data_IF_896392343575
#
_entry.id   IF_896392343575
#
_cell.length_a   1.000
_cell.length_b   1.000
_cell.length_c   1.000
_cell.angle_alpha   90.00
_cell.angle_beta   90.00
_cell.angle_gamma   90.00
#
_symmetry.space_group_name_H-M   'P 1'
#
loop_
_entity.id
_entity.type
_entity.pdbx_description
1 polymer ?
#
# COMPACT_ATOMS: atom_id res chain seq x y z
N UNK A 1 -10.12 3.46 8.36
CA UNK A 1 -11.12 3.48 8.07
C UNK A 1 -10.64 5.52 7.02
N UNK A 2 -10.04 6.23 7.59
CA UNK A 2 -10.58 7.49 6.45
C UNK A 2 -9.46 6.93 5.23
N UNK A 3 -8.35 6.25 5.95
CA UNK A 3 -6.93 6.07 4.65
C UNK A 3 -7.87 5.65 3.12
N UNK A 4 -9.18 4.69 3.72
CA UNK A 4 -10.17 4.27 2.46
C UNK A 4 -10.74 5.62 1.68
N UNK A 5 -11.32 6.36 2.31
CA UNK A 5 -11.56 7.61 2.01
C UNK A 5 -10.97 8.61 1.11
N UNK A 6 -9.82 8.73 1.31
CA UNK A 6 -8.98 9.83 1.21
C UNK A 6 -7.84 9.63 0.55
N UNK A 7 -6.00 9.00 1.41
CA UNK A 7 -5.39 8.59 1.30
C UNK A 7 -5.49 7.81 0.02
N UNK A 8 -5.82 6.00 0.29
CA UNK A 8 -5.50 5.12 -0.81
C UNK A 8 -6.62 5.82 -2.22
N UNK A 9 -7.83 6.19 -2.39
CA UNK A 9 -8.70 6.48 -3.21
C UNK A 9 -7.19 7.46 -4.08
N UNK A 10 -6.71 8.57 -3.76
CA UNK A 10 -5.65 9.55 -4.26
C UNK A 10 -4.26 9.02 -4.78
N UNK A 11 -4.36 7.72 -3.63
CA UNK A 11 -2.50 6.69 -4.62
C UNK A 11 -3.49 5.97 -5.26
N UNK A 12 -4.51 5.53 -5.56
CA UNK A 12 -4.90 5.06 -6.23
C UNK A 12 -5.32 5.86 -8.18
N UNK A 13 -5.54 6.71 -8.08
CA UNK A 13 -5.38 7.78 -8.76
C UNK A 13 -4.34 8.31 -9.59
N UNK A 14 -3.21 8.30 -8.71
CA UNK A 14 -1.87 8.43 -9.04
C UNK A 14 -1.07 7.16 -9.47
N UNK A 15 -0.99 5.68 -8.93
CA UNK A 15 -0.78 4.89 -9.20
C UNK A 15 -1.18 4.70 -11.52
N UNK A 16 -2.78 5.47 -11.40
CA UNK A 16 -3.22 5.15 -12.96
C UNK A 16 -2.56 5.93 -13.53
N UNK A 17 -2.71 7.16 -13.10
CA UNK A 17 -1.21 8.30 -13.83
C UNK A 17 0.27 7.46 -14.19
N UNK A 18 0.60 6.37 -13.02
CA UNK A 18 1.75 6.13 -13.41
C UNK A 18 2.24 5.18 -13.92
N UNK A 19 0.63 4.29 -14.46
CA UNK A 19 0.75 3.27 -15.23
C UNK A 19 0.21 3.81 -16.88
N UNK A 20 -0.22 4.53 -17.14
CA UNK A 20 -0.10 5.61 -17.89
C UNK A 20 0.94 6.18 -18.70
N UNK A 21 1.41 6.52 -17.54
CA UNK A 21 3.48 6.71 -18.15
C UNK A 21 4.25 6.36 -18.32
N UNK A 22 3.44 5.07 -18.22
CA UNK A 22 4.77 3.70 -17.92
C UNK A 22 5.19 2.87 -17.32
N UNK A 23 5.22 3.37 -16.26
CA UNK A 23 5.49 3.07 -15.00
C UNK A 23 5.25 1.67 -14.52
N UNK A 24 5.67 0.54 -14.07
CA UNK A 24 5.71 -0.45 -13.14
C UNK A 24 5.00 -0.06 -11.85
N UNK A 25 3.67 -0.32 -11.55
CA UNK A 25 2.92 -0.13 -9.88
C UNK A 25 2.75 -1.34 -9.45
N UNK A 26 3.43 -1.42 -8.23
CA UNK A 26 3.03 -2.04 -7.64
C UNK A 26 2.38 -2.31 -6.25
N UNK A 27 1.21 -2.65 -5.72
CA UNK A 27 0.38 -2.94 -4.81
C UNK A 27 0.32 -4.47 -3.82
N UNK A 28 0.38 -4.25 -2.41
CA UNK A 28 0.48 -5.47 -2.12
C UNK A 28 -0.40 -6.01 -0.57
N UNK A 29 -0.08 -6.41 0.28
CA UNK A 29 -0.76 -6.86 1.17
C UNK A 29 -2.16 -7.95 1.40
N UNK A 30 -1.57 -9.08 1.58
CA UNK A 30 -2.79 -9.94 1.26
C UNK A 30 -3.91 -10.00 2.14
N UNK A 31 -3.75 -9.44 3.60
CA UNK A 31 -5.15 -9.40 5.07
C UNK A 31 -5.44 -8.12 4.61
N UNK A 32 -4.70 -7.22 3.76
CA UNK A 32 -5.89 -5.94 3.18
C UNK A 32 -6.84 -6.40 2.00
N UNK A 33 -6.13 -7.20 1.28
CA UNK A 33 -6.83 -7.75 -0.27
C UNK A 33 -7.87 -8.82 -0.30
N UNK A 34 -7.66 -9.82 0.83
CA UNK A 34 -8.22 -11.18 0.63
C UNK A 34 -9.82 -11.06 0.71
N UNK A 35 -10.38 -10.29 1.50
CA UNK A 35 -11.92 -10.22 1.82
C UNK A 35 -12.56 -9.50 0.64
N UNK A 36 -11.77 -8.81 -0.14
CA UNK A 36 -12.53 -8.50 -1.35
C UNK A 36 -11.60 -8.48 -2.54
N UNK A 37 -10.87 -9.79 -2.83
CA UNK A 37 -10.18 -10.16 -3.73
C UNK A 37 -10.95 -10.73 -5.16
N UNK A 38 -12.04 -10.68 -4.84
CA UNK A 38 -13.27 -10.42 -6.38
C UNK A 38 -13.06 -9.20 -7.10
N UNK A 39 -13.26 -8.50 -6.26
CA UNK A 39 -13.02 -6.89 -6.86
C UNK A 39 -11.44 -6.74 -8.16
N UNK A 40 -10.44 -7.17 -7.16
CA UNK A 40 -9.16 -7.47 -7.92
C UNK A 40 -8.95 -8.65 -9.26
N UNK A 41 -9.86 -9.42 -8.88
CA UNK A 41 -9.87 -10.77 -9.82
C UNK A 41 -10.67 -10.32 -11.14
N UNK A 42 -11.59 -9.61 -11.13
CA UNK A 42 -12.22 -8.72 -12.33
C UNK A 42 -11.48 -8.19 -12.95
N UNK A 43 -10.16 -7.55 -12.74
CA UNK A 43 -9.31 -6.30 -13.04
C UNK A 43 -7.80 -7.65 -13.63
N UNK A 44 -7.84 -8.97 -13.45
CA UNK A 44 -6.94 -9.34 -14.34
C UNK A 44 -6.67 -9.63 -15.26
N UNK A 45 -5.62 -9.70 -16.22
CA UNK A 45 -5.71 -9.19 -18.00
C UNK A 45 -5.75 -10.83 -18.68
N UNK A 46 -5.74 -11.75 -17.97
CA UNK A 46 -5.93 -13.38 -18.03
C UNK A 46 -6.41 -14.11 -17.05
N UNK A 47 -6.71 -15.13 -17.32
CA UNK A 47 -7.12 -16.22 -16.49
C UNK A 47 -6.00 -16.91 -15.52
N UNK A 48 -4.62 -17.37 -16.00
CA UNK A 48 -3.33 -17.31 -15.57
C UNK A 48 -3.10 -16.46 -14.47
N UNK A 49 -3.36 -15.08 -14.62
CA UNK A 49 -2.98 -14.06 -13.39
C UNK A 49 -4.33 -14.12 -12.08
N UNK A 50 -5.07 -14.60 -12.34
CA UNK A 50 -6.17 -14.62 -11.82
C UNK A 50 -6.06 -15.95 -10.95
N UNK A 51 -5.82 -17.03 -11.79
CA UNK A 51 -5.47 -18.40 -10.97
C UNK A 51 -4.31 -18.33 -9.94
N UNK A 52 -3.02 -17.79 -10.69
CA UNK A 52 -2.02 -17.15 -9.68
C UNK A 52 -2.56 -16.12 -8.27
N UNK A 53 -3.32 -15.46 -8.30
CA UNK A 53 -3.79 -14.64 -7.65
C UNK A 53 -4.77 -15.19 -6.41
N UNK A 54 -5.46 -16.48 -7.00
CA UNK A 54 -6.45 -17.44 -6.02
C UNK A 54 -5.19 -18.49 -5.08
N UNK A 55 -4.56 -18.59 -5.93
CA UNK A 55 -3.16 -19.46 -5.29
C UNK A 55 -2.51 -18.65 -4.33
N UNK A 56 -1.89 -17.32 -4.52
CA UNK A 56 -1.47 -16.70 -3.13
C UNK A 56 -2.29 -16.00 -2.19
N UNK A 57 -3.63 -16.49 -2.30
CA UNK A 57 -4.62 -15.84 -1.09
C UNK A 57 -4.84 -17.60 -0.56
N UNK A 58 -4.57 -18.58 -0.87
CA UNK A 58 -4.19 -19.62 -0.47
C UNK A 58 -3.08 -20.26 0.16
N UNK A 59 -1.79 -19.99 -0.18
CA UNK A 59 -0.54 -19.89 0.31
C UNK A 59 -0.45 -19.07 1.18
N UNK A 60 -1.52 -17.87 1.28
CA UNK A 60 -1.10 -16.99 2.44
C UNK A 60 -1.81 -17.66 4.10
N UNK A 61 -3.52 -18.17 3.75
CA UNK A 61 -3.65 -18.98 4.59
C UNK A 61 -3.25 -19.96 5.25
N UNK A 62 -2.77 -21.05 4.91
CA UNK A 62 -1.91 -22.19 5.11
C UNK A 62 -0.52 -21.70 5.92
N UNK A 63 -0.09 -20.35 5.50
CA UNK A 63 1.20 -19.65 5.99
C UNK A 63 0.81 -19.09 7.67
N UNK A 64 -0.93 -18.81 7.40
CA UNK A 64 -1.24 -18.35 9.07
C UNK A 64 -1.38 -19.68 9.85
N UNK A 65 -2.00 -20.61 9.25
CA UNK A 65 -2.21 -21.61 9.76
C UNK A 65 -1.15 -22.73 10.35
N UNK A 66 0.44 -22.61 9.52
CA UNK A 66 1.23 -22.98 9.97
C UNK A 66 1.47 -22.90 11.57
N UNK A 67 1.43 -21.55 11.59
CA UNK A 67 1.69 -20.31 12.66
C UNK A 67 0.78 -20.42 13.52
N UNK A 68 -0.11 -21.36 13.54
CA UNK A 68 -0.95 -20.90 14.58
C UNK A 68 -1.68 -19.83 15.20
N UNK A 69 -1.68 -18.89 13.93
CA UNK A 69 -2.32 -17.30 14.32
C UNK A 69 -3.19 -17.32 13.44
N UNK A 70 -4.53 -16.42 14.02
CA UNK A 70 -5.64 -16.12 13.78
C UNK A 70 -5.88 -14.77 13.02
N UNK A 71 -6.98 -14.63 12.49
CA UNK A 71 -7.10 -13.04 12.08
C UNK A 71 -7.83 -12.34 12.82
N UNK A 72 -8.56 -13.15 13.61
CA UNK A 72 -9.56 -11.88 14.90
C UNK A 72 -9.17 -10.65 15.15
N UNK A 73 -7.68 -10.51 14.93
CA UNK A 73 -6.98 -9.31 15.60
C UNK A 73 -7.51 -7.97 14.53
N UNK A 74 -7.88 -8.38 13.26
CA UNK A 74 -7.97 -7.39 12.42
C UNK A 74 -9.52 -7.14 12.07
N UNK A 75 -9.97 -6.44 12.12
CA UNK A 75 -9.74 -5.22 11.97
C UNK A 75 -9.64 -4.75 13.42
N UNK A 76 -8.40 -3.74 13.72
CA UNK A 76 -7.85 -3.79 15.24
C UNK A 76 -8.89 -3.08 15.77
N UNK A 77 -8.50 -2.54 17.34
CA UNK A 77 -9.65 -1.57 18.26
C UNK A 77 -9.27 -0.46 17.80
N UNK A 78 -8.53 -0.20 17.13
CA UNK A 78 -8.60 1.37 16.56
C UNK A 78 -9.00 1.61 15.59
N UNK A 79 -8.82 0.27 14.84
CA UNK A 79 -9.17 0.62 13.35
C UNK A 79 -11.20 0.96 13.73
N UNK A 80 -11.44 -0.14 14.28
CA UNK A 80 -12.77 0.50 14.77
C UNK A 80 -13.43 1.34 15.49
N UNK A 81 -12.78 2.16 16.44
CA UNK A 81 -12.83 2.83 17.22
C UNK A 81 -12.73 4.49 15.89
N UNK A 82 -11.74 4.31 14.95
CA UNK A 82 -11.97 4.97 13.71
C UNK A 82 -13.16 5.13 12.70
N UNK A 83 -13.54 4.42 12.77
CA UNK A 83 -15.29 4.54 12.32
C UNK A 83 -15.68 3.00 11.32
N UNK A 84 -14.33 1.95 11.22
CA UNK A 84 -14.70 1.07 10.53
C UNK A 84 -15.31 0.03 10.95
N UNK A 85 -16.22 -0.52 10.37
CA UNK A 85 -17.23 -1.46 10.54
C UNK A 85 -16.76 -2.82 10.57
N UNK A 86 -16.17 -3.70 9.15
CA UNK A 86 -15.51 -4.66 9.37
C UNK A 86 -14.70 -4.66 8.32
N UNK A 87 -14.11 -6.13 8.24
CA UNK A 87 -12.60 -6.74 7.82
C UNK A 87 -13.34 -6.17 6.15
N UNK A 88 -14.14 -6.13 5.08
CA UNK A 88 -14.46 -6.34 3.87
C UNK A 88 -14.54 -4.81 3.84
N UNK A 89 -15.02 -3.89 4.48
CA UNK A 89 -15.28 -2.65 4.00
C UNK A 89 -12.94 -2.29 4.45
N UNK A 90 -12.44 -3.01 5.23
CA UNK A 90 -11.60 -2.26 5.14
C UNK A 90 -10.54 -3.29 4.08
N UNK A 91 -11.29 -4.18 3.44
CA UNK A 91 -10.70 -4.62 2.02
C UNK A 91 -10.72 -4.09 1.14
N UNK A 92 -11.59 -3.13 0.71
CA UNK A 92 -12.35 -2.47 -0.42
C UNK A 92 -11.54 -1.25 0.17
N UNK A 93 -11.18 -0.35 1.23
CA UNK A 93 -10.26 0.78 1.30
C UNK A 93 -9.31 0.33 1.01
N UNK A 94 -8.71 -0.80 1.09
CA UNK A 94 -7.17 -1.03 0.76
C UNK A 94 -7.13 -1.17 -0.97
N UNK A 95 -8.15 -1.96 -1.36
CA UNK A 95 -7.85 -1.99 -2.83
C UNK A 95 -7.68 -0.89 -3.73
N UNK A 96 -8.97 -0.01 -3.19
CA UNK A 96 -8.48 1.84 -3.34
C UNK A 96 -7.67 2.16 -4.15
N UNK A 97 -6.49 1.54 -3.51
CA UNK A 97 -5.08 2.28 -3.21
C UNK A 97 -4.41 1.93 -4.99
N UNK A 98 -4.62 1.03 -5.28
CA UNK A 98 -4.48 0.08 -6.66
C UNK A 98 -5.26 0.92 -7.94
N UNK A 99 -5.84 1.90 -7.47
CA UNK A 99 -6.74 2.27 -8.84
C UNK A 99 -6.99 1.56 -9.77
N UNK A 100 -7.48 1.85 -10.87
CA UNK A 100 -8.44 0.71 -12.02
C UNK A 100 -8.01 0.33 -12.84
N UNK A 101 -6.94 -0.16 -12.81
CA UNK A 101 -5.56 -0.06 -14.02
C UNK A 101 -5.20 -2.13 -14.08
N UNK A 102 -5.85 -2.83 -15.00
CA UNK A 102 -5.61 -4.00 -15.33
C UNK A 102 -4.50 -4.49 -14.48
N UNK A 103 -5.03 -5.47 -13.91
CA UNK A 103 -3.45 -6.10 -13.10
C UNK A 103 -3.38 -7.07 -14.17
N UNK A 104 -1.32 -7.00 -14.83
CA UNK A 104 -1.07 -7.93 -15.92
C UNK A 104 -0.20 -8.72 -15.16
N UNK A 105 0.39 -8.89 -13.76
CA UNK A 105 1.02 -9.82 -13.05
C UNK A 105 0.72 -9.88 -11.62
N UNK A 106 1.09 -11.10 -10.92
CA UNK A 106 0.71 -11.06 -9.59
C UNK A 106 1.97 -12.09 -9.11
N UNK A 107 2.69 -11.32 -8.02
CA UNK A 107 3.81 -12.08 -7.36
C UNK A 107 4.00 -12.78 -6.29
N UNK A 108 4.65 -13.98 -5.64
CA UNK A 108 4.70 -14.27 -4.54
C UNK A 108 5.87 -13.05 -3.53
N UNK A 109 5.76 -13.38 -2.22
CA UNK A 109 6.71 -12.62 -1.92
C UNK A 109 8.33 -12.49 -2.32
N UNK A 110 8.47 -11.53 -2.52
CA UNK A 110 10.11 -10.67 -3.19
C UNK A 110 10.21 -11.67 -4.39
N UNK A 111 9.29 -12.01 -5.15
CA UNK A 111 9.37 -12.25 -6.36
C UNK A 111 9.30 -10.94 -7.04
N UNK A 112 10.57 -10.95 -8.48
CA UNK A 112 10.33 -9.95 -9.32
C UNK A 112 9.86 -9.64 -10.67
N UNK A 113 9.06 -8.50 -10.91
CA UNK A 113 7.92 -8.67 -12.06
C UNK A 113 9.00 -8.80 -13.17
N UNK A 114 7.89 -9.41 -14.01
CA UNK A 114 8.75 -9.47 -15.75
C UNK A 114 8.14 -8.57 -16.58
N UNK A 115 6.69 -8.24 -16.06
CA UNK A 115 5.44 -7.05 -16.89
C UNK A 115 6.12 -5.71 -16.53
N UNK A 116 5.25 -4.86 -17.15
CA UNK A 116 5.24 -3.28 -17.00
C UNK A 116 3.70 -3.01 -16.60
N UNK A 117 3.01 -2.30 -16.28
CA UNK A 117 2.06 -2.15 -15.66
C UNK A 117 1.38 -1.98 -14.42
N UNK A 118 -0.07 -2.39 -13.41
CA UNK A 118 -0.12 -2.73 -12.51
C UNK A 118 -0.02 -4.04 -11.99
N UNK A 119 0.60 -4.44 -11.03
CA UNK A 119 1.14 -5.95 -10.76
C UNK A 119 0.37 -5.89 -8.77
N UNK A 120 0.21 -6.72 -8.84
CA UNK A 120 0.15 -7.51 -6.97
C UNK A 120 1.05 -8.25 -6.85
N UNK A 121 1.62 -7.95 -5.48
CA UNK A 121 2.41 -8.64 -4.73
C UNK A 121 1.86 -9.74 -3.34
N UNK A 122 2.09 -10.66 -3.73
CA UNK A 122 1.66 -11.24 -2.49
C UNK A 122 2.58 -11.09 -1.19
N UNK A 123 2.19 -10.30 0.37
CA UNK A 123 2.74 -10.16 0.99
C UNK A 123 2.13 -10.33 2.52
N UNK A 124 2.68 -10.72 3.92
CA UNK A 124 2.17 -10.40 5.07
C UNK A 124 2.26 -8.88 4.95
N UNK A 125 1.38 -8.13 6.13
CA UNK A 125 0.53 -6.79 6.17
C UNK A 125 1.62 -5.90 6.80
N UNK A 126 2.56 -6.50 7.97
CA UNK A 126 3.50 -6.29 8.37
C UNK A 126 4.18 -5.13 8.00
N UNK A 127 4.51 -3.92 8.01
CA UNK A 127 5.54 -2.89 7.52
C UNK A 127 6.57 -3.37 7.25
N UNK A 128 7.01 -3.94 8.33
CA UNK A 128 8.52 -4.37 8.74
C UNK A 128 8.77 -6.17 7.77
N UNK A 129 7.58 -6.41 7.43
CA UNK A 129 8.09 -7.44 6.18
C UNK A 129 7.50 -7.18 4.93
N UNK A 130 6.32 -6.59 4.30
CA UNK A 130 5.73 -5.99 3.68
C UNK A 130 7.02 -4.94 2.84
N UNK A 131 7.50 -3.68 3.37
CA UNK A 131 8.72 -3.34 2.78
C UNK A 131 9.65 -3.45 1.92
N UNK A 132 10.38 -4.60 3.01
CA UNK A 132 11.34 -5.61 2.65
C UNK A 132 11.15 -6.58 1.79
N UNK A 133 10.14 -7.05 1.04
CA UNK A 133 9.59 -7.72 0.17
C UNK A 133 8.83 -6.91 -0.94
N UNK A 134 8.79 -6.20 -0.99
CA UNK A 134 8.63 -5.14 -2.26
C UNK A 134 9.99 -4.48 -2.34
N UNK A 135 10.85 -4.18 -1.34
CA UNK A 135 12.43 -3.51 -2.00
C UNK A 135 13.07 -4.73 -2.93
N UNK A 136 12.94 -6.22 -2.27
CA UNK A 136 13.61 -7.41 -2.64
C UNK A 136 12.77 -7.89 -4.29
N UNK A 137 11.39 -7.10 -4.62
CA UNK A 137 11.04 -7.47 -5.82
C UNK A 137 11.11 -6.49 -6.81
N UNK A 138 11.99 -5.28 -6.35
CA UNK A 138 12.84 -4.33 -6.96
C UNK A 138 12.05 -2.77 -6.84
N UNK A 139 11.85 -2.68 -6.00
CA UNK A 139 10.59 -0.83 -6.33
C UNK A 139 11.71 -0.14 -5.70
N UNK A 140 11.48 0.66 -6.42
CA UNK A 140 12.58 1.92 -6.36
C UNK A 140 12.01 3.18 -6.05
N UNK A 141 11.01 3.03 -5.08
CA UNK A 141 10.06 4.36 -4.33
C UNK A 141 8.94 3.66 -3.88
N UNK A 142 9.36 3.88 -2.64
CA UNK A 142 7.35 3.46 -2.13
C UNK A 142 6.24 4.63 -1.38
N UNK A 143 5.15 4.44 -1.42
CA UNK A 143 3.74 5.29 -1.37
C UNK A 143 3.57 5.13 -0.06
N UNK A 144 3.61 5.24 1.24
CA UNK A 144 2.65 4.80 2.84
C UNK A 144 2.02 6.07 3.00
N UNK A 145 0.54 5.27 3.00
CA UNK A 145 -0.73 5.93 3.14
C UNK A 145 -0.80 5.14 4.99
N UNK A 146 -1.11 6.34 5.52
CA UNK A 146 -1.28 6.48 6.78
C UNK A 146 -2.43 7.45 7.83
N UNK A 147 -3.21 6.16 8.78
CA UNK A 147 -4.25 7.30 9.39
C UNK A 147 -3.67 7.83 10.61
N UNK A 148 -2.03 7.71 11.00
CA UNK A 148 -1.80 7.80 12.13
C UNK A 148 -0.46 8.79 12.61
N UNK A 149 -0.24 8.40 11.79
CA UNK A 149 1.26 8.75 11.63
C UNK A 149 2.05 7.09 11.71
N UNK A 150 3.23 7.64 11.12
CA UNK A 150 4.51 6.88 10.70
C UNK A 150 5.85 7.34 10.75
N UNK A 151 6.89 6.46 11.56
CA UNK A 151 8.15 6.95 11.74
C UNK A 151 9.03 6.25 10.06
N UNK A 152 7.85 5.30 9.69
CA UNK A 152 8.54 4.37 8.73
C UNK A 152 9.28 5.11 7.57
N UNK A 153 10.45 4.17 7.00
CA UNK A 153 10.89 4.55 5.82
C UNK A 153 11.70 2.92 5.36
N UNK A 154 12.54 2.90 4.41
CA UNK A 154 13.24 1.91 4.27
C UNK A 154 14.86 2.68 3.39
N UNK A 155 16.13 1.86 3.71
CA UNK A 155 16.92 2.15 3.51
C UNK A 155 17.23 2.71 2.07
N UNK A 156 16.79 1.43 1.17
CA UNK A 156 17.41 1.70 0.29
C UNK A 156 16.64 1.79 -1.10
N UNK A 157 15.22 2.83 -0.56
CA UNK A 157 14.25 3.27 -1.46
C UNK A 157 13.36 4.22 -0.65
N UNK A 158 13.44 5.63 -1.38
CA UNK A 158 12.42 6.60 -0.67
C UNK A 158 11.10 6.54 -0.02
N UNK A 159 10.94 6.32 0.52
CA UNK A 159 9.35 6.51 1.39
C UNK A 159 8.37 7.80 1.34
N UNK A 160 7.50 8.12 0.56
CA UNK A 160 6.67 9.01 0.57
C UNK A 160 5.29 8.73 1.73
N UNK A 161 5.33 9.58 2.39
CA UNK A 161 3.86 9.36 3.37
C UNK A 161 2.99 10.60 3.20
N UNK A 162 1.46 9.35 2.73
CA UNK A 162 0.54 10.50 2.53
C UNK A 162 -0.57 10.21 3.42
N UNK A 163 -0.37 11.00 4.32
CA UNK A 163 -1.85 10.69 5.28
C UNK A 163 -3.29 11.33 5.39
N UNK A 164 -3.75 10.64 5.71
CA UNK A 164 -5.56 10.60 5.54
C UNK A 164 -6.73 11.97 6.43
N UNK A 165 -5.87 12.37 6.85
CA UNK A 165 -6.14 13.21 7.96
C UNK A 165 -5.85 14.72 8.11
N UNK A 166 -6.49 15.71 8.04
CA UNK A 166 -5.71 17.35 8.42
C UNK A 166 -4.73 17.16 9.38
N UNK A 167 -5.50 16.78 10.58
CA UNK A 167 -4.76 16.51 11.92
C UNK A 167 -3.38 16.31 12.25
N UNK A 168 -3.46 15.35 11.40
CA UNK A 168 -2.09 14.17 11.54
C UNK A 168 -0.97 14.87 10.21
N UNK A 169 -1.15 15.82 9.69
CA UNK A 169 -0.29 16.76 8.88
C UNK A 169 0.14 17.70 10.08
N UNK A 170 -0.78 18.39 10.59
CA UNK A 170 -0.48 19.36 11.63
C UNK A 170 0.40 18.71 12.72
N UNK A 171 0.39 17.29 13.37
CA UNK A 171 0.66 16.44 14.37
C UNK A 171 2.01 15.81 13.54
N UNK A 172 2.21 15.63 12.69
CA UNK A 172 3.32 15.31 11.94
C UNK A 172 4.17 16.05 10.58
N UNK A 173 4.03 17.23 10.57
CA UNK A 173 4.79 18.63 10.04
C UNK A 173 6.04 17.44 9.03
N UNK A 174 6.79 17.37 9.63
CA UNK A 174 8.42 16.45 9.74
C UNK A 174 8.67 15.34 9.04
N UNK A 175 7.00 14.54 9.05
CA UNK A 175 7.00 13.00 8.99
C UNK A 175 6.46 12.71 7.47
N UNK A 176 5.19 13.54 7.34
CA UNK A 176 3.79 13.52 6.08
C UNK A 176 4.27 14.54 5.06
N UNK A 177 4.57 13.83 3.67
CA UNK A 177 4.80 14.61 2.57
C UNK A 177 3.69 14.75 2.05
N UNK A 178 2.73 14.42 2.00
CA UNK A 178 1.34 14.62 1.44
C UNK A 178 -0.03 14.61 2.30
N UNK A 179 -0.66 15.64 2.06
CA UNK A 179 -1.69 15.88 2.87
C UNK A 179 -3.23 15.20 2.59
N UNK A 180 -3.53 14.16 2.55
CA UNK A 180 -4.98 14.06 1.66
C UNK A 180 -6.13 14.31 2.62
N UNK A 181 -6.40 14.73 3.47
CA UNK A 181 -7.21 14.88 4.82
C UNK A 181 -8.27 15.78 3.51
N UNK A 182 -7.74 16.58 3.43
CA UNK A 182 -8.50 17.36 2.34
C UNK A 182 -10.13 17.16 1.57
N UNK A 183 -9.63 15.80 1.25
CA UNK A 183 -10.87 14.63 0.26
C UNK A 183 -11.77 14.74 1.76
N UNK A 184 -11.21 14.45 2.31
CA UNK A 184 -12.34 13.76 3.37
C UNK A 184 -13.35 14.85 4.13
N UNK A 185 -12.47 16.15 4.41
CA UNK A 185 -13.57 17.53 4.57
C UNK A 185 -14.13 18.44 3.39
N UNK A 186 -14.23 17.24 1.66
CA UNK A 186 -14.82 18.27 1.15
C UNK A 186 -14.09 19.42 0.47
N UNK A 187 -13.05 19.88 1.70
CA UNK A 187 -12.16 20.74 0.19
C UNK A 187 -11.04 20.84 -1.00
N UNK A 188 -10.67 19.33 -1.14
CA UNK A 188 -9.82 18.92 -2.25
C UNK A 188 -11.10 17.62 -3.36
N UNK A 189 -10.63 17.45 -4.07
CA UNK A 189 -11.36 16.09 -4.92
C UNK A 189 -9.93 15.11 -4.96
N UNK A 190 -10.59 13.76 -4.85
CA UNK A 190 -9.67 12.87 -5.06
C UNK A 190 -8.51 13.09 -6.51
N UNK A 191 -8.54 13.50 -7.31
CA UNK A 191 -7.98 13.88 -8.62
C UNK A 191 -6.71 15.00 -7.73
N UNK A 192 -7.23 15.53 -6.96
CA UNK A 192 -6.53 16.60 -7.22
C UNK A 192 -5.03 16.93 -5.92
N UNK A 193 -5.34 15.51 -4.64
CA UNK A 193 -4.46 14.97 -4.36
C UNK A 193 -3.44 14.04 -5.00
N UNK A 194 -4.05 13.15 -5.80
CA UNK A 194 -3.63 12.35 -6.47
C UNK A 194 -2.73 13.14 -7.14
N UNK A 195 -3.05 14.07 -8.34
CA UNK A 195 -2.14 14.59 -8.84
C UNK A 195 -1.17 14.99 -8.38
N UNK A 196 -1.14 15.79 -7.42
CA UNK A 196 -0.18 16.21 -6.58
C UNK A 196 0.85 15.32 -5.92
N UNK A 197 0.45 13.61 -5.39
CA UNK A 197 1.46 12.91 -5.04
C UNK A 197 1.90 12.04 -6.58
N UNK A 198 1.27 12.18 -7.38
CA UNK A 198 2.06 12.04 -8.88
C UNK A 198 2.89 12.83 -9.29
N UNK A 199 3.28 14.14 -8.93
CA UNK A 199 3.99 15.28 -8.68
C UNK A 199 5.29 15.21 -7.87
N UNK A 200 4.79 14.76 -6.64
CA UNK A 200 5.59 14.20 -5.61
C UNK A 200 6.35 13.02 -5.71
N UNK A 201 5.92 12.02 -6.29
CA UNK A 201 6.78 10.67 -7.05
C UNK A 201 7.63 11.12 -7.97
N UNK A 202 7.40 11.53 -8.89
CA UNK A 202 8.48 12.01 -9.90
C UNK A 202 9.50 13.60 -9.84
N UNK A 203 9.16 14.33 -8.65
CA UNK A 203 10.21 15.06 -8.37
C UNK A 203 10.96 14.33 -7.44
N UNK A 204 10.43 13.17 -6.51
CA UNK A 204 11.16 12.37 -5.65
C UNK A 204 12.41 11.21 -6.48
N UNK A 205 11.44 10.78 -7.66
CA UNK A 205 11.95 9.85 -8.17
C UNK A 205 13.86 10.28 -9.02
N UNK A 206 13.44 11.47 -9.71
CA UNK A 206 14.32 12.10 -10.32
C UNK A 206 15.39 12.69 -9.55
N UNK A 207 15.07 13.18 -8.52
CA UNK A 207 16.21 13.57 -7.26
C UNK A 207 16.27 15.21 -7.18
N UNK A 208 14.99 15.61 -7.61
CA UNK A 208 14.42 16.84 -7.74
C UNK A 208 14.06 17.10 -6.21
N UNK A 209 13.34 16.60 -5.55
CA UNK A 209 13.43 16.67 -3.69
C UNK A 209 13.67 15.03 -3.14
N UNK A 210 13.68 15.50 -1.95
CA UNK A 210 14.20 14.53 -1.14
C UNK A 210 12.31 14.29 0.07
N UNK A 211 11.95 13.07 0.32
CA UNK A 211 10.97 12.22 1.02
C UNK A 211 11.55 13.18 2.40
N UNK A 212 10.17 13.26 3.39
CA UNK A 212 11.10 13.46 4.53
C UNK A 212 11.56 11.90 5.44
N UNK A 213 11.31 10.99 5.13
CA UNK A 213 12.03 9.85 5.24
C UNK A 213 13.54 9.34 4.44
N UNK A 214 14.03 10.05 3.74
CA UNK A 214 15.46 10.68 3.42
C UNK A 214 15.70 11.54 4.16
N UNK A 215 15.08 12.48 4.01
CA UNK A 215 15.82 13.71 4.59
C UNK A 215 16.00 13.28 6.40
N UNK A 216 15.66 12.83 6.91
CA UNK A 216 15.79 12.40 8.08
C UNK A 216 16.26 11.04 8.83
N UNK A 217 16.69 10.60 7.37
CA UNK A 217 17.03 8.90 7.68
C UNK A 217 16.28 7.94 8.79
N UNK A 218 15.11 8.12 8.11
CA UNK A 218 14.34 6.95 8.70
C UNK A 218 13.96 5.95 7.91
N UNK A 219 14.18 5.00 8.88
CA UNK A 219 14.46 3.52 7.79
C UNK A 219 14.20 2.41 8.91
N UNK A 220 13.60 0.98 8.53
CA UNK A 220 13.65 0.17 9.17
C UNK A 220 14.84 -0.75 8.86
N UNK A 221 15.96 -1.00 9.67
CA UNK A 221 17.60 -1.41 9.88
C UNK A 221 17.24 -2.88 10.50
N UNK A 222 16.18 -3.23 10.64
CA UNK A 222 16.04 -4.67 12.00
C UNK A 222 15.21 -5.08 10.70
N UNK A 223 15.73 -6.58 9.93
CA UNK A 223 14.84 -7.38 9.22
C UNK A 223 15.15 -8.50 10.33
N UNK A 224 13.81 -8.33 11.04
CA UNK A 224 13.57 -9.43 11.93
C UNK A 224 12.91 -10.86 11.76
N UNK A 225 13.82 -11.70 11.49
CA UNK A 225 13.62 -13.03 10.94
C UNK A 225 12.27 -13.56 12.26
N UNK A 226 11.64 -13.69 11.92
CA UNK A 226 10.33 -14.70 12.84
C UNK A 226 9.79 -15.72 12.00
N UNK A 227 10.11 -17.11 12.97
CA UNK A 227 9.62 -18.06 12.05
C UNK A 227 8.20 -18.11 12.10
N UNK A 228 7.38 -17.21 13.15
CA UNK A 228 5.73 -17.47 12.66
C UNK A 228 5.48 -16.42 12.14
N UNK A 229 4.30 -16.94 11.19
CA UNK A 229 3.37 -15.67 10.42
C UNK A 229 2.99 -14.54 11.18
N UNK A 230 3.48 -13.51 10.27
CA UNK A 230 2.89 -12.22 10.95
C UNK A 230 1.60 -11.85 9.74
N UNK A 231 0.52 -11.22 10.69
CA UNK A 231 -0.81 -10.77 9.82
C UNK A 231 -0.62 -9.57 9.67
#
# INVERSE_FOLDING_TARGET
AFSGVSANPSAGYAADMLVNAGATVMFSEVTEVRDGVHYIAERCVSKEVCDKLAAEMKWYDHYLEEGNVDRSANPTPGNKKGGLCNIVEKAMGSIAKSGSSPIVEVLSPAERPSKKGLIYAATPASDIVCGPCQLASGITLQVFMTGRGTPYGLAAAPVIKVCSRNEMKEMWQDLIDINAGPVATGEAQISDIGTELFNKIIAVASGKEQSFAEKYKLHNDLCIFNPAPIT
#
